data_IF_131143147085
#
_entry.id   IF_131143147085
#
_cell.length_a   1.000
_cell.length_b   1.000
_cell.length_c   1.000
_cell.angle_alpha   90.00
_cell.angle_beta   90.00
_cell.angle_gamma   90.00
#
_symmetry.space_group_name_H-M   'P 1'
#
loop_
_entity.id
_entity.type
_entity.pdbx_description
1 polymer ?
#
# COMPACT_ATOMS: atom_id res chain seq x y z
N UNK A 1 32.48 4.01 16.45
CA UNK A 1 31.22 3.81 16.37
C UNK A 1 31.00 2.60 15.39
N UNK A 2 30.57 2.16 15.40
CA UNK A 2 30.80 0.93 14.30
C UNK A 2 29.69 1.36 13.24
N UNK A 3 30.01 1.50 11.59
CA UNK A 3 29.35 1.73 10.67
C UNK A 3 28.62 0.63 9.91
N UNK A 4 27.42 0.19 9.76
CA UNK A 4 27.46 -1.00 8.91
C UNK A 4 27.40 -0.34 7.42
N UNK A 5 28.63 -0.48 6.95
CA UNK A 5 28.27 -0.26 5.05
C UNK A 5 27.73 -1.30 4.31
N UNK A 6 27.06 -1.10 3.21
CA UNK A 6 26.35 -2.03 2.24
C UNK A 6 27.18 -1.92 1.21
N UNK A 7 27.55 -3.02 0.34
CA UNK A 7 28.20 -3.29 -1.04
C UNK A 7 27.21 -4.20 -1.79
N UNK A 8 26.87 -3.07 -2.85
CA UNK A 8 26.07 -4.50 -3.65
C UNK A 8 27.46 -4.45 -5.31
N UNK A 9 27.30 -5.34 -5.74
CA UNK A 9 28.02 -5.94 -6.73
C UNK A 9 29.64 -5.24 -6.57
N UNK A 10 30.13 -5.63 -5.41
CA UNK A 10 31.41 -5.11 -4.99
C UNK A 10 31.34 -3.59 -5.18
N UNK A 11 30.71 -2.60 -4.86
CA UNK A 11 30.33 -1.15 -5.24
C UNK A 11 30.06 -0.61 -4.18
N UNK A 12 30.55 0.30 -3.18
CA UNK A 12 29.83 0.63 -2.34
C UNK A 12 28.64 1.87 -2.00
N UNK A 13 27.78 1.32 -1.30
CA UNK A 13 26.21 1.83 -1.66
C UNK A 13 25.79 3.12 -0.53
N UNK A 14 26.04 4.25 -1.19
CA UNK A 14 25.79 5.29 -0.50
C UNK A 14 24.54 5.87 -0.22
N UNK A 15 23.44 5.40 0.76
CA UNK A 15 22.18 6.02 0.92
C UNK A 15 21.67 6.14 2.95
N UNK A 16 21.57 6.99 2.67
CA UNK A 16 21.05 7.14 4.44
C UNK A 16 19.63 6.22 4.70
N UNK A 17 20.11 5.25 5.95
CA UNK A 17 19.48 3.99 6.02
C UNK A 17 19.01 4.24 7.30
N UNK A 18 18.10 4.26 7.13
CA UNK A 18 16.46 4.02 8.12
C UNK A 18 16.10 2.69 8.27
N UNK A 19 16.14 2.07 9.54
CA UNK A 19 16.07 0.35 9.38
C UNK A 19 15.57 0.13 11.23
N UNK A 20 15.53 1.31 12.11
CA UNK A 20 14.61 1.04 13.25
C UNK A 20 13.60 1.32 13.43
N UNK A 21 12.30 1.31 13.24
CA UNK A 21 11.34 1.48 13.66
C UNK A 21 10.91 1.40 15.45
N UNK A 22 11.15 2.10 16.03
CA UNK A 22 10.60 1.68 17.68
C UNK A 22 9.36 1.88 17.89
N UNK A 23 8.56 0.69 18.26
CA UNK A 23 7.21 0.79 18.21
C UNK A 23 6.72 0.94 19.79
N UNK A 24 6.53 1.99 20.58
CA UNK A 24 6.16 2.20 21.85
C UNK A 24 4.67 0.90 22.19
N UNK A 25 5.34 0.50 23.45
CA UNK A 25 4.52 -0.65 24.15
C UNK A 25 3.07 -0.18 24.16
N UNK A 26 2.93 0.93 24.30
CA UNK A 26 1.14 1.55 24.06
C UNK A 26 0.96 1.46 22.99
N UNK A 27 1.57 1.38 21.91
CA UNK A 27 1.04 1.50 20.94
C UNK A 27 0.64 -0.29 20.39
N UNK A 28 1.61 -1.25 20.68
CA UNK A 28 1.14 -2.16 20.63
C UNK A 28 -0.16 -3.00 21.27
N UNK A 29 -0.51 -2.35 22.27
CA UNK A 29 -2.08 -2.24 23.21
C UNK A 29 -2.97 -1.70 22.43
N UNK A 30 -2.94 -0.54 21.86
CA UNK A 30 -3.85 0.08 20.93
C UNK A 30 -4.13 -0.67 19.05
N UNK A 31 -5.31 -0.82 18.85
CA UNK A 31 -5.04 -2.12 17.59
C UNK A 31 -4.43 -1.00 16.67
N UNK A 32 -4.16 0.39 16.96
CA UNK A 32 -3.98 1.22 15.95
C UNK A 32 -2.82 0.80 14.94
N UNK A 33 -2.04 0.05 15.33
CA UNK A 33 -1.01 -0.75 14.51
C UNK A 33 -1.41 -1.87 13.40
N UNK A 34 -2.84 -2.50 13.81
CA UNK A 34 -3.21 -3.97 13.23
C UNK A 34 -3.77 -3.87 11.84
N UNK A 35 -4.04 -2.52 10.94
CA UNK A 35 -4.60 -2.16 10.03
C UNK A 35 -3.16 -1.21 9.33
N UNK A 36 -1.73 -1.64 9.62
CA UNK A 36 -0.41 -0.87 8.42
C UNK A 36 -0.50 -1.94 7.55
N UNK A 37 -0.01 -1.59 5.79
CA UNK A 37 -0.23 -2.31 4.96
C UNK A 37 1.67 -2.00 5.11
N UNK A 38 2.30 -1.42 5.15
CA UNK A 38 3.74 -0.85 4.93
C UNK A 38 4.50 -0.44 6.13
N UNK A 39 5.84 -0.23 5.86
CA UNK A 39 6.86 0.24 7.36
C UNK A 39 6.41 1.55 7.25
N UNK A 40 6.39 2.42 5.84
CA UNK A 40 6.46 3.65 5.70
C UNK A 40 4.80 4.16 6.19
N UNK A 41 3.96 3.32 5.89
CA UNK A 41 2.91 3.91 7.16
C UNK A 41 2.94 3.70 8.39
N UNK A 42 4.04 2.46 8.96
CA UNK A 42 4.12 2.68 10.81
C UNK A 42 4.72 3.91 10.77
N UNK A 43 5.80 4.51 9.84
CA UNK A 43 7.13 5.74 9.85
C UNK A 43 5.65 6.62 10.14
N UNK A 44 4.98 7.01 9.67
CA UNK A 44 4.11 8.36 9.77
C UNK A 44 3.25 7.98 10.97
N UNK A 45 2.84 6.77 11.47
CA UNK A 45 1.23 7.04 12.71
C UNK A 45 2.59 7.00 13.51
N UNK A 46 3.52 6.42 13.45
CA UNK A 46 4.73 6.59 14.88
C UNK A 46 5.49 7.83 14.70
N UNK A 47 5.51 8.14 15.79
CA UNK A 47 6.58 9.76 16.55
C UNK A 47 7.85 9.27 15.52
N UNK A 48 7.67 10.50 14.75
CA UNK A 48 9.45 11.07 13.56
C UNK A 48 10.23 11.57 14.96
N UNK A 49 10.27 10.89 16.22
CA UNK A 49 11.77 11.47 17.22
C UNK A 49 12.85 10.49 16.65
N UNK A 50 12.21 9.70 16.05
CA UNK A 50 13.76 8.78 15.49
C UNK A 50 14.39 9.34 14.31
N UNK A 51 13.65 10.44 13.37
CA UNK A 51 14.40 11.01 11.99
C UNK A 51 15.72 11.43 12.50
N UNK A 52 17.00 11.72 11.80
CA UNK A 52 17.80 12.40 12.32
C UNK A 52 17.61 13.72 12.01
N UNK A 53 16.98 14.61 12.63
CA UNK A 53 16.98 15.90 12.41
C UNK A 53 18.24 16.77 12.55
N UNK A 54 18.80 17.43 11.64
CA UNK A 54 20.09 18.22 11.79
C UNK A 54 19.92 18.94 13.07
N UNK A 55 21.57 18.45 13.24
CA UNK A 55 21.64 19.44 15.04
C UNK A 55 21.33 18.15 16.49
N UNK A 56 20.36 16.84 15.84
CA UNK A 56 19.99 16.01 16.88
C UNK A 56 21.13 14.82 17.08
N UNK A 57 22.24 14.66 17.83
CA UNK A 57 22.49 13.03 18.15
C UNK A 57 21.69 12.30 18.66
N UNK A 58 21.08 11.15 18.09
CA UNK A 58 20.56 10.65 18.62
C UNK A 58 21.33 9.78 19.84
N UNK A 59 21.27 9.50 20.59
CA UNK A 59 21.77 7.81 21.67
C UNK A 59 21.18 7.05 21.78
N UNK A 60 21.01 6.34 20.36
CA UNK A 60 20.47 4.74 21.25
C UNK A 60 21.41 4.12 21.36
N UNK A 61 21.81 3.60 22.98
CA UNK A 61 22.42 2.59 23.10
C UNK A 61 22.21 0.86 22.71
N UNK A 62 22.40 0.66 21.21
CA UNK A 62 22.34 -0.65 20.53
C UNK A 62 23.39 -0.86 20.53
N UNK A 63 24.82 -2.30 20.44
CA UNK A 63 25.75 -1.86 20.45
C UNK A 63 25.63 -2.08 18.78
N UNK A 64 26.96 -1.83 17.97
CA UNK A 64 26.67 -1.81 16.72
C UNK A 64 27.29 -2.74 16.18
N UNK A 65 27.37 -4.30 17.07
CA UNK A 65 26.95 -5.62 16.35
C UNK A 65 25.18 -6.02 16.11
N UNK A 66 24.61 -5.92 17.11
CA UNK A 66 23.23 -5.73 17.04
C UNK A 66 22.55 -4.88 16.12
N UNK A 67 22.63 -3.50 16.04
CA UNK A 67 22.39 -3.13 14.64
C UNK A 67 22.99 -3.52 13.52
N UNK A 68 24.20 -3.83 13.36
CA UNK A 68 24.28 -5.01 11.92
C UNK A 68 23.66 -6.16 11.55
N UNK A 69 23.08 -6.91 12.86
CA UNK A 69 22.00 -8.05 12.69
C UNK A 69 20.53 -7.92 12.18
N UNK A 70 20.57 -6.68 12.54
CA UNK A 70 19.36 -5.79 12.71
C UNK A 70 19.11 -5.35 11.26
N UNK A 71 19.92 -4.65 10.76
CA UNK A 71 20.28 -4.32 9.24
C UNK A 71 20.18 -5.71 8.31
N UNK A 72 21.22 -6.66 8.72
CA UNK A 72 21.20 -7.85 7.78
C UNK A 72 19.73 -8.90 7.31
N UNK A 73 18.88 -8.87 8.86
CA UNK A 73 17.68 -9.46 8.73
C UNK A 73 16.73 -8.71 8.01
N UNK A 74 16.39 -7.59 8.40
CA UNK A 74 15.52 -6.91 7.93
C UNK A 74 15.77 -6.65 6.14
N UNK A 75 17.16 -6.66 5.78
CA UNK A 75 17.33 -6.98 3.94
C UNK A 75 17.28 -8.24 3.87
N UNK A 76 17.50 -9.32 4.50
CA UNK A 76 17.43 -10.56 4.62
C UNK A 76 15.53 -10.55 4.05
N UNK A 77 15.26 -10.45 5.39
CA UNK A 77 13.78 -10.96 5.03
C UNK A 77 12.58 -10.04 3.78
N UNK A 78 13.47 -8.51 3.31
CA UNK A 78 13.44 -8.11 2.36
C UNK A 78 13.75 -8.90 0.96
N UNK A 79 14.59 -9.41 0.95
CA UNK A 79 14.73 -10.16 -0.31
C UNK A 79 14.28 -11.27 -0.71
N UNK A 80 13.96 -12.50 0.61
CA UNK A 80 13.40 -13.87 0.52
C UNK A 80 11.91 -13.61 0.02
N UNK A 81 11.00 -12.47 0.66
CA UNK A 81 9.65 -11.67 0.34
C UNK A 81 9.86 -11.13 -1.05
N UNK A 82 11.02 -11.59 -2.35
CA UNK A 82 10.57 -11.02 -3.59
C UNK A 82 10.88 -9.58 -3.70
N UNK A 83 11.36 -9.18 -2.79
CA UNK A 83 11.76 -7.36 -2.60
C UNK A 83 10.50 -6.75 -2.46
N UNK A 84 9.79 -6.97 -1.83
CA UNK A 84 8.78 -6.91 -1.14
C UNK A 84 8.16 -5.23 -0.24
N UNK A 85 8.51 -3.91 -0.93
CA UNK A 85 8.96 -2.92 -0.53
C UNK A 85 8.19 -2.70 0.85
N UNK A 86 6.58 -3.15 0.93
CA UNK A 86 5.91 -3.18 2.19
C UNK A 86 7.30 -3.58 3.52
N UNK A 87 7.86 -3.95 3.38
CA UNK A 87 9.13 -4.68 4.63
C UNK A 87 10.09 -4.04 4.99
N UNK A 88 10.60 -2.79 3.60
CA UNK A 88 11.80 -1.80 3.79
C UNK A 88 11.39 -0.70 3.38
N UNK A 89 11.73 0.45 3.99
CA UNK A 89 11.36 1.96 3.93
C UNK A 89 11.41 1.97 2.59
N UNK A 90 11.05 3.47 1.94
CA UNK A 90 11.05 3.69 0.57
C UNK A 90 12.24 4.35 0.25
N UNK A 91 12.56 4.99 1.23
CA UNK A 91 14.29 5.88 1.22
C UNK A 91 15.54 4.82 1.23
N UNK A 92 14.92 3.81 1.24
CA UNK A 92 16.44 2.54 1.30
C UNK A 92 15.94 1.22 0.35
N UNK A 93 14.75 1.06 -0.16
CA UNK A 93 14.37 -0.22 -1.02
C UNK A 93 14.44 0.44 -1.77
N UNK A 94 13.96 1.62 -2.52
CA UNK A 94 13.90 1.80 -4.01
C UNK A 94 15.48 2.17 -4.88
N UNK A 95 16.10 2.76 -3.68
CA UNK A 95 17.62 3.03 -4.65
C UNK A 95 18.26 1.57 -4.33
N UNK A 96 18.53 0.54 -3.31
CA UNK A 96 18.49 -0.90 -3.46
C UNK A 96 18.25 -1.89 -4.56
N UNK A 97 16.79 -1.54 -5.02
CA UNK A 97 16.27 -2.18 -6.35
C UNK A 97 16.41 -1.15 -7.32
N UNK A 98 17.13 -0.36 -7.66
CA UNK A 98 17.68 0.59 -8.50
C UNK A 98 18.92 0.00 -8.73
N UNK A 99 19.88 0.12 -7.66
CA UNK A 99 21.60 -0.45 -8.13
C UNK A 99 21.65 -1.95 -8.51
N UNK A 100 20.38 -2.57 -7.54
CA UNK A 100 20.41 -4.57 -7.70
C UNK A 100 19.84 -4.32 -9.50
N UNK A 101 19.05 -3.91 -9.99
CA UNK A 101 18.56 -4.02 -11.25
C UNK A 101 19.79 -3.29 -12.29
N UNK A 102 20.78 -2.35 -11.94
CA UNK A 102 21.48 -2.05 -12.63
C UNK A 102 22.95 -2.88 -12.61
N UNK A 103 23.09 -3.86 -11.35
CA UNK A 103 23.89 -4.64 -11.64
C UNK A 103 23.27 -5.98 -12.13
N UNK A 104 22.50 -6.14 -12.65
CA UNK A 104 21.72 -7.28 -13.57
C UNK A 104 20.84 -8.04 -12.88
N UNK A 105 20.56 -7.96 -11.78
CA UNK A 105 19.61 -8.70 -11.17
C UNK A 105 18.23 -8.50 -11.86
N UNK A 106 17.86 -9.89 -12.24
CA UNK A 106 16.94 -10.40 -13.26
C UNK A 106 15.71 -10.48 -12.06
N UNK A 107 15.32 -10.52 -11.12
CA UNK A 107 14.25 -10.58 -10.13
C UNK A 107 14.33 -9.00 -9.69
N UNK A 108 15.38 -8.26 -9.55
CA UNK A 108 14.83 -6.34 -9.34
C UNK A 108 14.48 -6.36 -10.30
N UNK A 109 14.79 -6.43 -11.17
CA UNK A 109 15.05 -5.51 -12.56
C UNK A 109 13.10 -5.54 -13.14
N UNK A 110 12.72 -7.28 -12.55
CA UNK A 110 10.97 -7.05 -12.85
C UNK A 110 10.34 -6.49 -11.30
N UNK A 111 10.95 -6.49 -10.15
CA UNK A 111 10.06 -5.85 -9.14
C UNK A 111 10.48 -4.24 -9.09
N UNK A 112 11.34 -3.93 -10.16
CA UNK A 112 11.74 -2.54 -9.56
C UNK A 112 10.26 -1.59 -9.89
N UNK A 113 10.06 -2.11 -11.40
CA UNK A 113 8.51 -0.82 -12.53
C UNK A 113 7.75 -1.39 -11.39
N UNK A 114 7.36 -3.00 -11.25
CA UNK A 114 5.95 -3.14 -10.58
C UNK A 114 5.77 -2.38 -9.08
N UNK A 115 7.11 -2.24 -8.53
CA UNK A 115 7.08 -1.59 -7.09
C UNK A 115 6.70 -0.12 -7.32
N UNK A 116 7.43 0.72 -8.21
CA UNK A 116 7.55 1.74 -8.25
C UNK A 116 5.71 1.69 -8.40
N UNK A 117 5.41 1.21 -9.71
CA UNK A 117 3.81 1.81 -10.32
C UNK A 117 2.98 1.23 -8.86
N UNK A 118 3.17 0.28 -8.02
CA UNK A 118 2.57 -0.19 -6.72
C UNK A 118 2.21 0.98 -6.08
N UNK A 119 3.56 1.55 -5.66
CA UNK A 119 3.84 2.25 -4.45
C UNK A 119 3.10 3.92 -4.60
N UNK A 120 2.77 4.24 -6.19
CA UNK A 120 3.00 4.98 -6.23
C UNK A 120 1.19 5.06 -6.57
N UNK A 121 0.41 4.21 -6.52
CA UNK A 121 -0.55 4.19 -7.09
C UNK A 121 -1.55 4.05 -5.55
N UNK A 122 -1.01 2.85 -5.11
CA UNK A 122 -1.09 2.23 -3.61
C UNK A 122 -0.77 3.38 -2.56
N UNK A 123 0.29 3.52 -2.46
CA UNK A 123 0.91 4.42 -1.33
C UNK A 123 0.48 5.72 -0.84
N UNK A 124 1.06 5.58 0.71
CA UNK A 124 0.54 7.22 1.29
C UNK A 124 1.33 7.90 0.35
N UNK A 125 1.11 9.46 0.84
CA UNK A 125 1.37 10.23 -0.26
C UNK A 125 2.45 10.49 0.21
N UNK A 126 3.01 10.56 0.97
CA UNK A 126 4.79 10.75 1.53
C UNK A 126 5.67 10.02 0.97
N UNK A 127 5.42 8.56 0.38
CA UNK A 127 5.71 7.72 -0.80
C UNK A 127 5.69 8.48 -2.02
N UNK A 128 4.25 8.76 -2.50
CA UNK A 128 3.84 9.58 -3.74
C UNK A 128 4.89 10.56 -4.18
N UNK A 129 5.35 11.37 -3.09
CA UNK A 129 5.94 12.36 -3.30
C UNK A 129 7.19 12.03 -3.11
N UNK A 130 8.01 10.80 -2.67
CA UNK A 130 9.55 10.51 -2.06
C UNK A 130 9.83 10.28 -3.58
N UNK A 131 8.82 9.26 -4.40
CA UNK A 131 8.67 8.77 -5.84
C UNK A 131 8.76 10.06 -7.21
N UNK A 132 7.64 10.92 -6.54
CA UNK A 132 8.43 11.86 -7.88
C UNK A 132 9.57 12.73 -7.51
N UNK A 133 9.87 13.03 -6.46
CA UNK A 133 11.02 13.48 -6.31
C UNK A 133 12.63 13.65 -6.15
N UNK A 134 12.37 12.14 -6.48
CA UNK A 134 13.39 11.27 -6.27
C UNK A 134 13.50 10.55 -8.11
N UNK A 135 12.66 11.14 -8.96
CA UNK A 135 12.37 10.94 -10.29
C UNK A 135 12.40 9.64 -10.96
N UNK A 136 11.94 8.89 -10.06
CA UNK A 136 11.77 7.28 -9.77
C UNK A 136 10.71 7.24 -11.27
N UNK A 137 9.88 8.12 -11.51
CA UNK A 137 8.56 7.74 -12.55
C UNK A 137 9.27 8.10 -13.56
N UNK A 138 10.56 8.24 -14.06
CA UNK A 138 11.15 8.12 -15.27
C UNK A 138 11.35 7.15 -16.17
N UNK A 139 11.55 5.96 -15.02
CA UNK A 139 11.45 4.21 -15.25
C UNK A 139 10.33 3.79 -15.77
N UNK A 140 9.10 4.64 -16.11
CA UNK A 140 8.14 4.08 -16.11
C UNK A 140 7.31 4.49 -17.31
N UNK A 141 7.07 3.84 -18.42
CA UNK A 141 6.25 4.59 -19.71
C UNK A 141 5.03 4.76 -19.14
N UNK A 142 4.21 5.76 -20.34
CA UNK A 142 2.56 5.63 -19.74
C UNK A 142 2.15 4.17 -19.81
N UNK A 143 2.26 3.58 -20.60
CA UNK A 143 1.81 2.37 -21.11
C UNK A 143 1.93 0.91 -19.82
N UNK A 144 3.57 1.10 -19.77
CA UNK A 144 3.74 0.17 -18.52
C UNK A 144 2.66 0.47 -17.21
N UNK A 145 2.91 1.74 -16.86
CA UNK A 145 2.24 2.69 -15.68
C UNK A 145 1.10 2.17 -15.91
N UNK A 146 0.05 1.96 -16.98
CA UNK A 146 -0.88 1.26 -17.11
C UNK A 146 -1.06 0.07 -17.08
N UNK A 147 -0.59 -0.72 -17.56
CA UNK A 147 -0.24 -2.53 -17.99
C UNK A 147 -0.61 -2.46 -16.53
N UNK A 148 0.08 -2.49 -15.35
CA UNK A 148 0.37 -2.64 -13.99
C UNK A 148 -1.35 -2.52 -13.20
N UNK A 149 -2.02 -1.66 -14.07
CA UNK A 149 -3.75 -1.87 -13.82
C UNK A 149 -4.70 -2.05 -15.04
N UNK A 150 -5.09 -3.10 -14.47
CA UNK A 150 -6.31 -3.57 -16.05
C UNK A 150 -6.91 -2.53 -16.28
N UNK A 151 -7.24 -2.56 -18.24
CA UNK A 151 -7.17 -1.70 -18.33
C UNK A 151 -9.42 -1.15 -18.04
N UNK A 152 -9.68 -2.55 -18.34
CA UNK A 152 -11.20 -2.78 -17.81
C UNK A 152 -11.14 -2.01 -15.96
N UNK A 153 -10.48 -2.19 -15.16
CA UNK A 153 -10.25 -1.57 -13.93
C UNK A 153 -10.11 -0.25 -13.74
N UNK A 154 -9.25 0.34 -14.54
CA UNK A 154 -9.40 1.78 -14.61
C UNK A 154 -10.42 2.59 -15.19
N UNK A 155 -10.88 2.02 -15.92
CA UNK A 155 -12.23 2.88 -16.67
C UNK A 155 -13.38 2.49 -15.64
N UNK A 156 -13.59 1.60 -15.01
CA UNK A 156 -14.19 2.01 -13.46
C UNK A 156 -14.16 3.10 -13.08
N UNK A 157 -12.08 3.45 -12.43
CA UNK A 157 -12.35 4.23 -11.40
C UNK A 157 -12.48 5.36 -12.39
N UNK A 158 -12.56 5.83 -13.46
CA UNK A 158 -12.97 6.78 -14.19
C UNK A 158 -14.53 7.08 -14.31
N UNK A 159 -14.88 6.03 -14.04
CA UNK A 159 -16.63 5.97 -14.18
C UNK A 159 -17.10 6.43 -12.70
N UNK A 160 -16.17 5.94 -11.82
CA UNK A 160 -16.68 6.24 -10.65
C UNK A 160 -15.99 7.48 -10.13
N UNK A 161 -15.02 8.22 -10.33
CA UNK A 161 -14.74 9.78 -9.99
C UNK A 161 -16.15 10.65 -10.80
N UNK A 162 -16.72 10.62 -11.86
CA UNK A 162 -17.73 10.92 -12.18
C UNK A 162 -18.75 11.17 -11.69
N UNK A 163 -18.88 10.19 -10.53
CA UNK A 163 -20.10 10.36 -9.67
C UNK A 163 -19.86 11.23 -9.04
N UNK A 164 -19.10 11.09 -8.08
CA UNK A 164 -19.20 12.93 -7.40
C UNK A 164 -17.54 13.64 -7.65
N UNK A 165 -17.47 14.87 -8.77
CA UNK A 165 -16.65 15.16 -9.00
C UNK A 165 -16.08 16.11 -7.96
N UNK A 166 -16.32 16.65 -6.77
CA UNK A 166 -16.30 17.33 -5.99
C UNK A 166 -15.39 16.41 -5.05
N UNK A 167 -15.17 15.07 -4.76
CA UNK A 167 -14.13 14.47 -3.71
C UNK A 167 -12.94 14.28 -4.48
N UNK A 168 -11.46 14.84 -4.22
CA UNK A 168 -10.34 15.06 -4.93
C UNK A 168 -10.02 13.54 -4.26
N UNK A 169 -10.42 12.79 -4.22
CA UNK A 169 -9.32 10.81 -3.97
C UNK A 169 -11.07 10.23 -3.85
N UNK A 170 -11.13 9.29 -4.83
CA UNK A 170 -11.93 8.20 -4.29
C UNK A 170 -9.85 7.21 -4.20
N UNK A 171 -10.62 6.31 -3.09
CA UNK A 171 -9.83 5.33 -2.52
C UNK A 171 -9.94 4.30 -3.10
N UNK A 172 -9.04 3.53 -3.54
CA UNK A 172 -8.96 2.33 -3.83
C UNK A 172 -7.66 1.73 -3.85
N UNK A 173 -7.50 0.40 -3.71
CA UNK A 173 -6.56 -0.31 -3.93
C UNK A 173 -6.33 -1.16 -4.91
N UNK A 174 -5.60 -1.75 -5.42
CA UNK A 174 -5.18 -2.96 -6.52
C UNK A 174 -4.09 -3.89 -5.87
N UNK A 175 -4.05 -5.29 -6.54
CA UNK A 175 -3.73 -6.12 -7.05
C UNK A 175 -3.44 -6.88 -7.50
N UNK A 176 -1.75 -6.50 -8.26
CA UNK A 176 -2.00 -7.38 -9.98
C UNK A 176 -3.02 -6.91 -10.90
N UNK A 177 -2.92 -5.38 -10.84
CA UNK A 177 -3.95 -4.84 -11.86
C UNK A 177 -5.40 -5.11 -11.84
N UNK A 178 -6.06 -5.64 -10.15
CA UNK A 178 -7.31 -5.81 -9.98
C UNK A 178 -7.68 -5.26 -9.26
N UNK A 179 -8.60 -4.45 -8.71
CA UNK A 179 -8.98 -3.58 -7.44
C UNK A 179 -9.55 -4.56 -6.72
N UNK A 180 -8.77 -4.56 -5.31
CA UNK A 180 -8.94 -5.30 -3.92
C UNK A 180 -9.62 -4.58 -3.04
N UNK A 181 -9.36 -3.45 -2.97
CA UNK A 181 -10.10 -2.46 -1.91
C UNK A 181 -10.68 -1.07 -2.62
N UNK A 182 -11.94 -0.94 -2.26
CA UNK A 182 -12.63 0.53 -2.66
C UNK A 182 -13.72 0.74 -1.56
N UNK A 183 -13.35 2.35 -1.09
CA UNK A 183 -13.69 2.88 -0.33
C UNK A 183 -14.74 4.14 -0.93
N UNK A 184 -15.90 3.68 -0.64
CA UNK A 184 -17.20 4.86 -1.41
C UNK A 184 -18.23 5.11 -0.31
N UNK A 185 -17.54 5.29 0.92
CA UNK A 185 -17.73 5.95 2.31
C UNK A 185 -18.44 7.53 1.90
N UNK A 186 -19.67 8.20 2.22
CA UNK A 186 -19.77 9.33 2.66
C UNK A 186 -20.50 10.02 1.20
N UNK A 187 -20.35 9.63 -0.12
CA UNK A 187 -21.03 9.75 -1.55
C UNK A 187 -22.23 10.38 -1.65
N UNK A 188 -23.41 10.34 -0.68
CA UNK A 188 -24.83 10.18 -0.92
C UNK A 188 -25.10 9.20 -1.58
N UNK A 189 -24.48 8.23 -1.75
CA UNK A 189 -24.97 7.13 -2.95
C UNK A 189 -26.92 6.83 -2.41
N UNK A 190 -27.25 6.85 -3.76
CA UNK A 190 -28.73 6.13 -2.88
C UNK A 190 -29.12 4.68 -3.49
N UNK A 191 -27.60 4.74 -4.79
CA UNK A 191 -28.14 3.08 -5.17
C UNK A 191 -25.95 2.75 -5.14
N UNK A 192 -26.25 0.99 -5.23
CA UNK A 192 -24.95 0.77 -5.25
C UNK A 192 -24.26 0.92 -6.71
N UNK A 193 -23.11 2.15 -7.42
CA UNK A 193 -23.13 1.96 -8.72
C UNK A 193 -22.95 0.44 -9.43
N UNK A 194 -23.42 0.17 -10.60
CA UNK A 194 -23.64 -1.14 -11.18
C UNK A 194 -22.26 -0.71 -12.06
N UNK A 195 -20.76 -0.19 -12.02
CA UNK A 195 -19.87 -0.11 -12.81
C UNK A 195 -18.90 -1.21 -12.10
N UNK A 196 -19.29 -0.99 -10.36
CA UNK A 196 -18.51 -1.76 -9.06
C UNK A 196 -18.44 -3.59 -9.68
N UNK A 197 -19.44 -3.80 -10.29
CA UNK A 197 -20.16 -4.90 -10.74
C UNK A 197 -19.21 -6.24 -11.15
N UNK A 198 -18.59 -5.86 -12.03
CA UNK A 198 -16.98 -6.10 -12.93
C UNK A 198 -15.92 -6.24 -11.65
N UNK A 199 -15.89 -5.99 -10.69
CA UNK A 199 -14.65 -6.00 -9.91
C UNK A 199 -14.98 -7.37 -8.88
N UNK A 200 -14.94 -8.23 -9.70
CA UNK A 200 -14.51 -9.38 -8.92
C UNK A 200 -13.43 -10.08 -8.49
N UNK A 201 -12.34 -9.30 -8.69
CA UNK A 201 -11.89 -9.38 -7.47
C UNK A 201 -11.56 -8.59 -5.87
N UNK A 202 -12.53 -8.09 -5.90
CA UNK A 202 -13.25 -6.96 -4.40
C UNK A 202 -12.65 -7.91 -3.24
N UNK A 203 -11.64 -7.69 -2.72
CA UNK A 203 -11.60 -8.44 -1.34
C UNK A 203 -12.49 -7.31 -0.26
N UNK A 204 -12.40 -5.92 -0.32
CA UNK A 204 -12.83 -5.10 0.37
C UNK A 204 -13.76 -3.98 -0.08
N UNK A 205 -15.11 -3.77 0.41
CA UNK A 205 -15.58 -2.93 0.10
C UNK A 205 -16.95 -2.06 1.22
N UNK A 206 -16.10 -1.04 1.35
CA UNK A 206 -16.80 -0.14 2.28
C UNK A 206 -17.53 1.24 1.70
N UNK A 207 -18.90 1.16 2.01
CA UNK A 207 -19.71 2.39 1.47
C UNK A 207 -20.84 2.79 2.79
N UNK A 208 -19.93 2.64 3.85
CA UNK A 208 -20.38 3.78 4.73
C UNK A 208 -20.95 4.94 4.66
N UNK A 209 -22.21 5.36 5.28
CA UNK A 209 -22.72 7.17 5.77
C UNK A 209 -22.82 7.40 3.86
N UNK A 210 -23.81 6.59 2.98
CA UNK A 210 -24.49 6.60 2.28
C UNK A 210 -25.60 6.73 2.68
N UNK A 211 -26.50 6.65 1.38
CA UNK A 211 -28.40 6.72 0.99
C UNK A 211 -28.76 5.29 0.17
N UNK A 212 -27.98 4.36 0.36
CA UNK A 212 -28.75 2.95 0.12
C UNK A 212 -29.56 2.51 0.90
N UNK A 213 -30.52 2.36 0.02
CA UNK A 213 -32.17 2.02 0.41
C UNK A 213 -31.96 0.08 0.33
N UNK A 214 -31.18 -0.60 -0.79
CA UNK A 214 -31.10 -1.40 -1.04
C UNK A 214 -29.36 -2.38 -1.10
N UNK A 215 -29.25 -3.19 -1.16
CA UNK A 215 -28.18 -3.56 -2.08
C UNK A 215 -28.78 -4.62 -2.86
N UNK A 216 -27.83 -4.71 -3.99
CA UNK A 216 -28.38 -5.01 -5.64
C UNK A 216 -28.03 -6.98 -5.19
N UNK A 217 -28.97 -7.53 -6.01
CA UNK A 217 -28.85 -9.13 -5.57
C UNK A 217 -27.43 -9.89 -6.20
N UNK A 218 -26.38 -8.90 -7.77
CA UNK A 218 -25.58 -9.05 -8.34
C UNK A 218 -24.55 -8.94 -6.83
N UNK A 219 -24.40 -8.46 -6.23
CA UNK A 219 -23.58 -8.28 -4.67
C UNK A 219 -22.88 -9.94 -4.36
N UNK A 220 -23.86 -10.97 -4.78
CA UNK A 220 -23.16 -12.69 -5.05
C UNK A 220 -22.10 -13.03 -5.73
N UNK A 221 -21.42 -11.75 -6.99
CA UNK A 221 -20.80 -12.22 -7.94
C UNK A 221 -19.48 -11.54 -7.38
N UNK A 222 -19.48 -10.73 -6.14
CA UNK A 222 -17.82 -10.67 -5.46
C UNK A 222 -17.55 -12.15 -4.68
N UNK A 223 -16.95 -12.89 -5.19
CA UNK A 223 -16.85 -14.23 -4.50
C UNK A 223 -15.43 -13.97 -3.35
N UNK A 224 -14.72 -13.06 -3.66
CA UNK A 224 -13.37 -13.19 -3.08
C UNK A 224 -13.86 -11.85 -2.14
N UNK A 225 -14.86 -11.36 -1.29
CA UNK A 225 -15.19 -10.18 -0.72
C UNK A 225 -15.22 -10.95 0.86
N UNK A 226 -14.40 -9.96 1.66
CA UNK A 226 -14.15 -10.51 2.83
C UNK A 226 -15.12 -9.28 3.86
N UNK A 227 -14.32 -8.49 3.33
CA UNK A 227 -15.30 -7.34 4.46
C UNK A 227 -15.89 -6.36 3.30
N UNK A 228 -17.65 -6.29 3.78
CA UNK A 228 -18.62 -5.49 3.49
C UNK A 228 -19.07 -4.77 4.46
N UNK A 229 -18.84 -3.51 4.13
CA UNK A 229 -19.23 -2.27 5.27
C UNK A 229 -20.35 -1.26 4.39
N UNK A 230 -21.64 -1.27 5.40
CA UNK A 230 -22.26 -0.70 4.74
C UNK A 230 -23.43 -0.03 5.73
N UNK A 231 -22.33 0.78 6.77
CA UNK A 231 -22.96 0.86 8.50
C UNK A 231 -23.38 2.84 7.78
N UNK A 232 -24.20 3.38 8.77
CA UNK A 232 -24.89 4.41 8.39
C UNK A 232 -25.86 4.89 6.80
N UNK A 233 -26.13 3.70 6.19
CA UNK A 233 -27.33 3.81 4.94
C UNK A 233 -28.90 3.38 5.51
N UNK A 234 -29.64 3.21 4.91
CA UNK A 234 -31.18 3.56 5.37
C UNK A 234 -31.72 1.98 4.51
N UNK A 235 -31.01 1.07 4.25
CA UNK A 235 -31.01 -0.39 4.24
C UNK A 235 -32.08 -0.94 5.46
N UNK A 236 -33.45 -1.50 4.30
CA UNK A 236 -34.36 -2.04 5.22
C UNK A 236 -34.38 -3.40 5.17
N UNK A 237 -33.55 -3.79 4.25
CA UNK A 237 -33.68 -5.32 4.14
C UNK A 237 -32.30 -5.83 3.75
N UNK A 238 -31.79 -7.15 3.45
CA UNK A 238 -30.21 -7.35 2.82
C UNK A 238 -31.18 -7.98 1.86
N UNK A 239 -30.73 -8.52 0.64
CA UNK A 239 -30.91 -8.96 -0.28
C UNK A 239 -30.52 -10.86 0.14
N UNK A 240 -31.49 -11.78 -0.55
CA UNK A 240 -30.99 -13.08 0.06
C UNK A 240 -29.95 -13.89 -0.70
N UNK A 241 -29.37 -12.84 -1.26
CA UNK A 241 -28.20 -13.54 -2.38
C UNK A 241 -26.88 -12.77 -1.50
N UNK A 242 -27.04 -12.54 0.05
CA UNK A 242 -26.12 -11.90 0.76
C UNK A 242 -25.27 -13.19 1.24
N UNK A 243 -26.17 -14.35 1.31
CA UNK A 243 -25.58 -15.75 1.98
C UNK A 243 -24.67 -16.55 1.27
N UNK A 244 -24.80 -15.79 -0.35
CA UNK A 244 -23.24 -16.59 -1.26
C UNK A 244 -22.58 -15.74 -1.34
N UNK A 245 -21.82 -15.20 -0.59
CA UNK A 245 -20.93 -14.53 -0.32
C UNK A 245 -19.95 -15.48 1.05
N UNK A 246 -19.61 -15.87 0.40
CA UNK A 246 -18.75 -17.72 1.19
C UNK A 246 -17.41 -16.82 1.81
N UNK A 247 -17.00 -15.84 0.92
CA UNK A 247 -15.89 -15.28 1.85
C UNK A 247 -15.71 -14.29 3.13
N UNK A 248 -17.07 -13.85 3.26
CA UNK A 248 -17.30 -13.20 4.01
C UNK A 248 -16.91 -13.45 5.45
N UNK A 249 -15.95 -12.47 6.18
CA UNK A 249 -15.25 -12.82 7.75
C UNK A 249 -15.93 -11.76 8.16
N UNK A 250 -16.38 -12.22 9.63
CA UNK A 250 -17.05 -11.58 10.88
C UNK A 250 -16.53 -10.53 11.49
#
# INVERSE_FOLDING_TARGET
>A
MGKTVIYIAGEKFYQCKYLLIEIPKKEMRSNSLIYLNSIDEASEKLDTSLEPIKGRVFTYSIPPETEFWGHCSNIQAWYENGYDTRLLHSNLAFPLLEELTEAGDPQAKKVFKEEIAERYNNGIESVRKYLKDSDYLRYLTIEEFHSYIDADEYEIVCKLKKIQPHIDRLIYQYKKGKITHLLLSGYKLKKVPSEIRSLTSLEYLEMNLNKLETLPDWIREFKSLKKLSVYGNQLKSLPETIGELKSLET
#
